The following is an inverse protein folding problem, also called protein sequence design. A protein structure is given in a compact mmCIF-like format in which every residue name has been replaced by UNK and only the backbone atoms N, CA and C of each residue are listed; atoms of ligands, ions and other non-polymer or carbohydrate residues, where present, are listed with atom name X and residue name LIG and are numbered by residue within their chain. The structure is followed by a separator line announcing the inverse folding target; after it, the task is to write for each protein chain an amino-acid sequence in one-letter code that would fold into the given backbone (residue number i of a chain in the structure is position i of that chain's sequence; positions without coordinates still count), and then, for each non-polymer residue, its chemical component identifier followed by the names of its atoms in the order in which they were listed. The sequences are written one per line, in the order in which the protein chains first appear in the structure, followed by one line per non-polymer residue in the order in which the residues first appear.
data_IF_404890685219
#
_entry.id   IF_404890685219
#
_cell.length_a   1.000
_cell.length_b   1.000
_cell.length_c   1.000
_cell.angle_alpha   90.00
_cell.angle_beta   90.00
_cell.angle_gamma   90.00
#
_symmetry.space_group_name_H-M   'P 1'
#
loop_
_entity.id
_entity.type
_entity.pdbx_description
1 polymer ?
#
# COMPACT_ATOMS: atom_id res chain seq x y z
N UNK A 1 -32.76 -9.49 -3.52
CA UNK A 1 -32.05 -8.96 -3.06
C UNK A 1 -31.87 -9.19 -1.56
N UNK A 2 -30.95 -9.81 -1.01
CA UNK A 2 -31.17 -10.13 0.48
C UNK A 2 -29.74 -9.47 1.19
N UNK A 3 -29.54 -9.02 2.39
CA UNK A 3 -27.91 -9.15 2.77
C UNK A 3 -26.85 -9.57 2.65
N UNK A 4 -27.33 -11.13 2.60
CA UNK A 4 -25.96 -11.81 1.55
C UNK A 4 -25.76 -11.72 0.67
N UNK A 5 -26.73 -11.07 -0.64
CA UNK A 5 -26.30 -11.03 -1.99
C UNK A 5 -25.39 -9.35 -1.93
N UNK A 6 -25.92 -8.81 -0.96
CA UNK A 6 -25.82 -7.24 -1.05
C UNK A 6 -24.04 -7.82 -0.38
N UNK A 7 -23.83 -8.50 0.63
CA UNK A 7 -22.33 -8.37 0.99
C UNK A 7 -21.08 -9.23 0.43
N UNK A 8 -22.01 -10.28 -0.99
CA UNK A 8 -21.27 -10.95 -1.64
C UNK A 8 -21.11 -10.10 -2.48
N UNK A 9 -21.38 -9.06 -3.03
CA UNK A 9 -21.17 -8.31 -3.98
C UNK A 9 -20.23 -7.52 -3.76
N UNK A 10 -20.35 -6.95 -2.98
CA UNK A 10 -19.28 -5.85 -1.73
C UNK A 10 -18.34 -6.49 -1.92
N UNK A 11 -17.97 -7.43 -1.66
CA UNK A 11 -16.77 -8.87 -1.30
C UNK A 11 -16.18 -9.28 -2.82
N UNK A 12 -16.81 -9.23 -3.36
CA UNK A 12 -16.21 -9.50 -5.26
C UNK A 12 -16.37 -8.47 -5.33
N UNK A 13 -16.32 -7.14 -5.66
CA UNK A 13 -16.55 -5.94 -5.61
C UNK A 13 -14.82 -5.34 -4.92
N UNK A 14 -14.50 -5.53 -3.71
CA UNK A 14 -13.17 -5.38 -3.00
C UNK A 14 -12.29 -6.34 -3.44
N UNK A 15 -12.30 -7.37 -4.25
CA UNK A 15 -11.80 -8.02 -4.67
C UNK A 15 -11.12 -7.92 -5.88
N UNK A 16 -11.66 -7.99 -6.73
CA UNK A 16 -11.64 -6.90 -7.87
C UNK A 16 -10.65 -5.80 -8.03
N UNK A 17 -11.29 -5.12 -7.31
CA UNK A 17 -9.78 -3.71 -7.16
C UNK A 17 -8.66 -3.79 -6.77
N UNK A 18 -8.39 -5.24 -5.52
CA UNK A 18 -7.48 -5.46 -5.25
C UNK A 18 -6.38 -6.07 -6.29
N UNK A 19 -7.31 -7.49 -6.80
CA UNK A 19 -6.65 -8.13 -8.65
C UNK A 19 -6.33 -7.13 -9.55
N UNK A 20 -7.36 -5.88 -9.69
CA UNK A 20 -6.39 -4.69 -10.49
C UNK A 20 -5.42 -3.64 -10.32
N UNK A 21 -5.12 -3.64 -8.88
CA UNK A 21 -4.02 -2.97 -8.41
C UNK A 21 -3.50 -3.68 -8.63
N UNK A 22 -2.89 -4.90 -8.05
CA UNK A 22 -2.37 -5.68 -8.10
C UNK A 22 -1.32 -5.86 -9.29
N UNK A 23 -1.98 -5.77 -10.71
CA UNK A 23 -1.84 -5.95 -12.03
C UNK A 23 -1.27 -5.32 -12.42
N UNK A 24 -1.70 -3.61 -11.93
CA UNK A 24 -1.57 -2.23 -12.93
C UNK A 24 -0.51 -1.63 -11.73
N UNK A 25 -0.20 -1.87 -10.88
CA UNK A 25 0.57 -0.95 -9.56
C UNK A 25 1.74 -1.71 -9.85
N UNK A 26 3.18 -0.66 -10.12
CA UNK A 26 4.52 -1.32 -10.02
C UNK A 26 4.72 -1.13 -8.80
N UNK A 27 5.70 -1.94 -8.40
CA UNK A 27 6.41 -2.26 -6.96
C UNK A 27 6.41 -1.19 -5.96
N UNK A 28 5.71 -0.97 -4.95
CA UNK A 28 5.94 0.41 -3.95
C UNK A 28 7.59 0.21 -3.61
N UNK A 29 8.54 1.67 -4.29
CA UNK A 29 9.61 1.93 -4.15
C UNK A 29 10.14 2.09 -2.86
N UNK A 30 10.20 1.86 -1.64
CA UNK A 30 10.22 2.77 0.02
C UNK A 30 11.39 3.78 0.00
N UNK A 31 12.29 3.88 -0.89
CA UNK A 31 12.71 5.34 -0.71
C UNK A 31 12.10 5.94 -1.73
N UNK A 32 11.54 6.18 -2.46
CA UNK A 32 10.87 7.02 -3.41
C UNK A 32 9.31 7.36 -2.92
N UNK A 33 8.96 6.71 -1.86
CA UNK A 33 7.56 6.59 -1.34
C UNK A 33 7.77 7.55 -0.62
N UNK A 34 6.57 9.04 -0.26
CA UNK A 34 6.45 9.76 0.60
C UNK A 34 6.01 9.49 1.94
N UNK A 35 6.84 10.13 3.15
CA UNK A 35 6.78 9.81 4.38
C UNK A 35 5.56 9.28 4.36
N UNK A 36 5.73 7.47 5.18
CA UNK A 36 4.18 7.02 5.64
C UNK A 36 3.84 7.51 6.30
N UNK A 37 3.26 8.99 6.75
CA UNK A 37 2.66 9.40 8.10
C UNK A 37 3.66 9.36 8.72
N UNK A 38 4.12 10.57 8.89
CA UNK A 38 5.07 11.09 9.98
C UNK A 38 4.34 11.39 11.52
N UNK A 39 4.06 10.22 12.35
CA UNK A 39 2.88 10.20 13.31
C UNK A 39 4.49 11.17 14.48
N UNK A 40 5.47 11.99 13.93
CA UNK A 40 6.28 13.07 15.39
C UNK A 40 7.35 13.38 14.45
N UNK A 41 7.79 12.95 13.47
CA UNK A 41 8.91 13.99 13.04
C UNK A 41 9.42 14.20 12.01
N UNK A 42 8.43 14.22 11.34
CA UNK A 42 8.33 14.62 9.79
C UNK A 42 9.81 14.25 8.40
N UNK A 43 10.66 13.59 9.25
CA UNK A 43 11.70 12.61 8.71
C UNK A 43 11.02 11.41 7.72
N UNK A 44 11.48 11.43 7.10
CA UNK A 44 11.65 10.50 5.94
C UNK A 44 13.28 9.75 6.57
N UNK A 45 13.21 8.29 6.23
CA UNK A 45 14.87 7.38 6.65
C UNK A 45 15.48 7.86 5.72
N UNK A 46 16.38 9.08 6.22
CA UNK A 46 17.53 9.29 5.39
C UNK A 46 18.48 8.56 5.68
N UNK A 47 18.82 7.82 4.97
CA UNK A 47 19.75 6.42 5.03
C UNK A 47 21.01 6.51 6.49
N UNK A 48 20.29 6.84 7.66
CA UNK A 48 21.17 6.52 8.25
C UNK A 48 21.94 5.31 8.89
N UNK A 49 23.22 5.37 9.32
CA UNK A 49 23.57 4.20 10.03
C UNK A 49 22.62 2.99 10.37
N UNK A 50 21.38 3.60 10.96
CA UNK A 50 20.47 2.21 11.50
C UNK A 50 19.13 2.15 10.66
N UNK A 51 19.41 2.68 9.01
CA UNK A 51 18.48 2.84 8.04
C UNK A 51 18.97 1.78 6.84
N UNK A 52 17.30 0.72 5.86
CA UNK A 52 17.92 0.39 5.33
C UNK A 52 18.78 0.32 4.18
N UNK A 53 19.63 -0.17 4.17
CA UNK A 53 20.60 -0.23 2.80
C UNK A 53 20.14 -0.10 1.68
N UNK A 54 20.57 0.97 0.83
CA UNK A 54 20.10 1.50 -0.72
C UNK A 54 20.27 -0.13 -1.41
N UNK A 55 18.94 -0.25 -2.32
CA UNK A 55 18.66 -1.58 -2.86
C UNK A 55 20.60 -1.41 -3.88
N UNK A 56 20.91 -2.78 -4.56
CA UNK A 56 21.91 -2.46 -5.49
C UNK A 56 21.55 -1.61 -6.80
#
# INVERSE_FOLDING_TARGET
MTRSHVALLMALAVLGLLALDQVQSTPLNPYTGPPMLALGSGLAATGGHCAAPPPK
#
